data_IF_203661622063
#
_entry.id   IF_203661622063
#
_cell.length_a   1.000
_cell.length_b   1.000
_cell.length_c   1.000
_cell.angle_alpha   90.00
_cell.angle_beta   90.00
_cell.angle_gamma   90.00
#
_symmetry.space_group_name_H-M   'P 1'
#
loop_
_entity.id
_entity.type
_entity.pdbx_description
1 polymer ?
#
# COMPACT_ATOMS: atom_id res chain seq x y z
N UNK A 1 7.74 -12.61 -7.72
CA UNK A 1 7.53 -13.96 -6.59
C UNK A 1 6.50 -13.53 -5.58
N UNK A 2 5.93 -14.76 -5.18
CA UNK A 2 5.00 -14.62 -4.01
C UNK A 2 5.35 -14.57 -2.80
N UNK A 3 4.74 -12.96 -2.04
CA UNK A 3 4.60 -12.91 -0.97
C UNK A 3 4.04 -14.00 0.20
N UNK A 4 5.46 -14.43 0.87
CA UNK A 4 4.64 -15.46 2.12
C UNK A 4 3.66 -14.98 3.41
N UNK A 5 3.64 -13.71 3.51
CA UNK A 5 2.73 -13.31 4.41
C UNK A 5 1.76 -13.34 3.79
N UNK A 6 0.92 -12.53 2.38
CA UNK A 6 -0.31 -12.67 1.91
C UNK A 6 -0.68 -14.13 0.85
N UNK A 7 0.64 -14.88 0.47
CA UNK A 7 0.21 -15.36 -0.48
C UNK A 7 -0.04 -15.71 -1.85
N UNK A 8 0.23 -13.84 -2.04
CA UNK A 8 0.04 -13.37 -3.27
C UNK A 8 0.86 -12.63 -4.42
N UNK A 9 1.12 -12.62 -5.51
CA UNK A 9 2.34 -11.75 -6.04
C UNK A 9 2.78 -10.82 -5.35
N UNK A 10 3.68 -10.34 -5.00
CA UNK A 10 4.37 -8.94 -4.48
C UNK A 10 4.28 -8.07 -4.82
N UNK A 11 3.39 -7.36 -4.52
CA UNK A 11 3.33 -5.57 -4.71
C UNK A 11 4.51 -4.89 -4.06
N UNK A 12 4.88 -4.06 -4.88
CA UNK A 12 6.16 -3.46 -4.67
C UNK A 12 6.90 -4.20 -3.48
N UNK A 13 7.64 -5.27 -4.27
CA UNK A 13 8.09 -6.35 -3.25
C UNK A 13 9.41 -5.65 -2.90
N UNK A 14 9.93 -6.03 -1.40
CA UNK A 14 11.18 -5.40 -0.77
C UNK A 14 11.84 -6.27 -0.49
N UNK A 15 13.11 -6.72 -0.04
CA UNK A 15 13.84 -7.64 0.16
C UNK A 15 14.55 -6.96 2.12
N UNK A 16 14.39 -7.73 3.04
CA UNK A 16 14.78 -7.79 4.53
C UNK A 16 16.78 -7.79 4.06
N UNK A 17 17.33 -7.43 5.28
CA UNK A 17 18.89 -7.50 5.35
C UNK A 17 19.15 -8.74 5.50
N UNK A 18 17.99 -9.86 5.66
CA UNK A 18 17.80 -11.44 6.20
C UNK A 18 18.10 -12.25 4.94
N UNK A 19 17.34 -11.06 3.59
CA UNK A 19 17.55 -11.99 2.34
C UNK A 19 16.02 -12.10 2.10
N UNK A 20 15.62 -12.42 3.01
CA UNK A 20 13.69 -12.35 3.05
C UNK A 20 12.72 -11.51 1.85
N UNK A 21 12.31 -11.92 1.52
CA UNK A 21 11.19 -10.99 0.30
C UNK A 21 10.12 -10.91 0.58
N UNK A 22 9.22 -9.99 0.65
CA UNK A 22 7.29 -9.51 0.85
C UNK A 22 7.01 -8.44 0.03
N UNK A 23 5.87 -8.24 0.15
CA UNK A 23 5.03 -6.67 -0.28
C UNK A 23 5.47 -5.65 0.81
N UNK A 24 5.37 -4.95 0.52
CA UNK A 24 6.04 -3.23 1.58
C UNK A 24 5.00 -3.50 2.78
N UNK A 25 3.35 -3.38 2.04
CA UNK A 25 2.68 -3.25 3.04
C UNK A 25 2.12 -4.67 4.19
N UNK A 26 2.65 -5.69 3.80
CA UNK A 26 2.55 -7.21 4.46
C UNK A 26 3.80 -6.88 5.36
N UNK A 27 5.22 -6.65 4.78
CA UNK A 27 6.80 -6.15 6.14
C UNK A 27 6.26 -5.44 6.70
N UNK A 28 5.45 -4.25 6.30
CA UNK A 28 5.36 -3.02 7.55
C UNK A 28 4.25 -3.32 8.36
N UNK A 29 3.22 -4.36 7.99
CA UNK A 29 2.18 -4.93 8.91
C UNK A 29 3.23 -5.95 10.37
N UNK A 30 3.99 -6.86 9.47
CA UNK A 30 5.00 -7.51 10.28
C UNK A 30 5.81 -6.92 11.40
N UNK A 31 6.26 -5.91 10.70
CA UNK A 31 7.41 -4.81 11.48
C UNK A 31 6.50 -3.85 12.82
N UNK A 32 5.54 -3.58 12.23
CA UNK A 32 4.54 -2.82 13.36
C UNK A 32 3.77 -3.90 14.63
N UNK A 33 4.03 -4.92 14.64
CA UNK A 33 3.38 -5.84 15.52
C UNK A 33 5.17 -6.41 16.44
N UNK A 34 5.71 -7.20 15.28
CA UNK A 34 6.39 -8.10 16.03
C UNK A 34 8.47 -7.63 16.03
N UNK A 35 8.62 -6.45 14.78
CA UNK A 35 9.65 -6.41 14.38
C UNK A 35 10.71 -7.25 13.89
N UNK A 36 9.80 -8.60 13.47
CA UNK A 36 10.77 -9.27 13.52
C UNK A 36 10.44 -10.16 12.02
N UNK A 37 11.29 -10.61 11.10
CA UNK A 37 11.00 -11.55 9.98
C UNK A 37 9.85 -12.55 10.45
N UNK A 38 8.81 -12.20 9.01
CA UNK A 38 8.00 -13.44 8.75
C UNK A 38 8.55 -14.99 9.15
N UNK A 39 9.66 -14.94 8.25
CA UNK A 39 10.32 -16.75 7.84
C UNK A 39 11.15 -17.02 8.86
N UNK A 40 12.55 -16.06 9.27
CA UNK A 40 13.76 -15.93 9.82
C UNK A 40 13.53 -15.95 10.84
N UNK A 41 12.52 -14.57 11.38
CA UNK A 41 12.45 -14.26 12.92
C UNK A 41 13.56 -12.97 12.94
N UNK A 42 14.29 -12.95 12.53
CA UNK A 42 15.31 -11.99 12.26
C UNK A 42 14.96 -10.77 12.90
N UNK A 43 15.40 -9.68 13.49
CA UNK A 43 14.88 -8.71 13.89
C UNK A 43 15.47 -7.38 12.81
N UNK A 44 13.70 -6.99 12.80
CA UNK A 44 13.83 -5.78 11.22
C UNK A 44 13.87 -4.02 11.94
N UNK A 45 14.92 -3.71 11.49
CA UNK A 45 15.65 -2.54 11.91
C UNK A 45 14.17 -1.72 11.99
N UNK A 46 14.17 -0.83 12.70
CA UNK A 46 12.86 0.25 13.14
C UNK A 46 12.87 1.12 11.65
N UNK A 47 14.21 1.28 11.09
CA UNK A 47 14.11 2.60 9.75
C UNK A 47 14.20 1.98 9.06
N UNK A 48 14.29 0.47 8.60
CA UNK A 48 14.16 0.18 7.31
C UNK A 48 13.11 0.40 6.56
N UNK A 49 11.81 0.30 7.19
CA UNK A 49 10.44 1.25 6.38
C UNK A 49 10.67 2.84 5.84
N UNK A 50 11.52 3.18 6.62
CA UNK A 50 11.70 4.63 5.99
C UNK A 50 12.81 4.55 4.70
N UNK A 51 13.53 4.32 4.60
CA UNK A 51 14.15 3.66 3.11
C UNK A 51 14.01 1.97 2.96
N UNK A 52 12.99 1.00 2.14
CA UNK A 52 12.67 -0.13 2.17
C UNK A 52 14.06 0.18 0.63
N UNK A 53 14.81 -1.46 0.99
CA UNK A 53 15.38 -1.64 -0.52
C UNK A 53 14.28 -2.49 -1.31
N UNK A 54 13.93 -1.80 -2.21
CA UNK A 54 12.51 -2.11 -3.34
C UNK A 54 13.45 -3.47 -4.25
N UNK A 55 13.27 -4.22 -4.50
CA UNK A 55 13.49 -5.24 -5.84
C UNK A 55 12.81 -5.35 -7.20
N UNK A 56 14.01 -4.66 -7.96
CA UNK A 56 13.67 -4.48 -9.50
C UNK A 56 13.09 -5.74 -9.99
N UNK A 57 11.45 -6.19 -10.30
CA UNK A 57 11.39 -7.18 -10.95
C UNK A 57 11.59 -6.61 -12.26
N UNK A 58 12.98 -7.57 -13.23
CA UNK A 58 13.04 -7.21 -14.80
C UNK A 58 12.05 -8.50 -15.21
N UNK A 59 11.22 -8.15 -16.06
CA UNK A 59 10.20 -9.18 -16.54
C UNK A 59 10.92 -9.26 -17.74
N UNK A 60 11.25 -10.74 -17.57
CA UNK A 60 11.64 -11.20 -19.10
C UNK A 60 10.61 -11.92 -19.55
N UNK A 61 9.72 -12.20 -20.57
CA UNK A 61 8.96 -13.18 -21.07
C UNK A 61 7.77 -14.01 -20.41
N UNK A 62 6.34 -14.09 -20.49
CA UNK A 62 5.65 -13.54 -22.01
C UNK A 62 4.23 -13.56 -21.40
N UNK A 63 3.14 -13.12 -21.99
CA UNK A 63 1.60 -13.14 -22.29
C UNK A 63 0.97 -12.79 -20.91
N UNK A 64 0.52 -11.04 -20.55
CA UNK A 64 -0.62 -10.90 -20.13
C UNK A 64 0.02 -9.70 -19.34
N UNK A 65 0.00 -8.76 -19.32
CA UNK A 65 -0.18 -7.17 -18.71
C UNK A 65 0.45 -7.45 -17.46
N UNK A 66 2.06 -7.43 -17.85
CA UNK A 66 2.76 -7.36 -16.29
C UNK A 66 3.77 -5.82 -17.29
N UNK A 67 3.10 -4.71 -16.44
CA UNK A 67 3.90 -3.35 -16.15
C UNK A 67 3.97 -3.42 -14.83
N UNK A 68 5.10 -2.66 -14.17
CA UNK A 68 5.11 -2.03 -12.88
C UNK A 68 4.04 -1.04 -12.84
N UNK A 69 3.62 -1.00 -11.59
CA UNK A 69 1.95 -0.91 -12.05
C UNK A 69 1.98 0.88 -13.00
N UNK A 70 1.49 0.12 -14.04
CA UNK A 70 1.53 1.37 -14.84
C UNK A 70 0.49 2.29 -14.75
N UNK A 71 1.01 3.97 -14.54
CA UNK A 71 0.14 4.80 -14.43
C UNK A 71 -1.07 4.90 -15.21
N UNK A 72 -2.46 4.61 -14.15
CA UNK A 72 -3.60 4.30 -14.59
C UNK A 72 -3.71 5.61 -16.46
N UNK A 73 -4.32 4.42 -17.49
CA UNK A 73 -4.53 5.56 -18.66
C UNK A 73 -5.31 6.92 -17.83
N UNK A 74 -5.19 7.69 -18.75
CA UNK A 74 -5.12 9.33 -17.83
C UNK A 74 -6.55 9.44 -17.50
N UNK A 75 -7.66 9.03 -17.92
CA UNK A 75 -9.07 8.84 -17.84
C UNK A 75 -9.68 8.16 -16.63
N UNK A 76 -8.53 7.08 -15.81
CA UNK A 76 -8.76 6.35 -14.35
C UNK A 76 -8.28 7.34 -13.20
N UNK A 77 -9.26 7.18 -12.34
CA UNK A 77 -8.85 8.01 -10.94
C UNK A 77 -8.37 6.82 -10.16
N UNK A 78 -7.47 8.20 -9.50
CA UNK A 78 -6.06 6.56 -7.73
C UNK A 78 -7.11 7.41 -6.94
N UNK A 79 -6.76 6.95 -5.67
CA UNK A 79 -7.03 7.63 -4.06
C UNK A 79 -5.68 7.33 -3.49
N UNK A 80 -6.12 9.19 -2.92
CA UNK A 80 -4.89 9.22 -2.42
C UNK A 80 -5.15 9.21 -0.68
N UNK A 81 -4.43 9.51 0.67
CA UNK A 81 -4.26 9.84 1.53
C UNK A 81 -3.80 10.98 2.23
N UNK A 82 -3.90 11.11 3.11
CA UNK A 82 -2.88 12.56 3.50
C UNK A 82 -1.57 12.27 4.52
N UNK A 83 -0.51 12.52 4.16
CA UNK A 83 0.26 12.58 4.89
C UNK A 83 1.03 13.87 6.17
N UNK A 84 2.26 13.60 6.22
CA UNK A 84 2.53 15.29 6.68
C UNK A 84 3.15 15.85 5.59
N UNK A 85 2.48 17.34 5.41
CA UNK A 85 3.03 18.31 4.02
C UNK A 85 2.52 17.07 2.98
N UNK A 86 1.50 16.79 2.46
CA UNK A 86 1.37 16.37 1.09
C UNK A 86 0.44 15.08 1.37
N UNK A 87 0.22 14.48 0.50
CA UNK A 87 -0.21 12.93 -0.31
C UNK A 87 0.31 12.34 -0.38
N UNK A 88 -0.15 10.79 -0.26
CA UNK A 88 0.56 9.90 -0.30
C UNK A 88 -0.82 9.18 -1.21
N UNK A 89 -0.54 8.34 -2.42
CA UNK A 89 -1.45 7.62 -2.79
C UNK A 89 -1.73 5.93 -2.49
N UNK A 90 -2.46 5.79 -2.01
CA UNK A 90 -3.00 3.85 -2.25
C UNK A 90 -1.84 2.81 -2.91
N UNK A 91 -1.67 2.28 -2.50
CA UNK A 91 -1.28 0.49 -3.50
C UNK A 91 -2.47 0.52 -4.55
N UNK A 92 -2.29 0.10 -5.70
CA UNK A 92 -2.87 -0.27 -7.06
C UNK A 92 -4.38 -1.34 -6.82
N UNK A 93 -3.80 -2.16 -5.45
CA UNK A 93 -4.88 -2.88 -5.17
C UNK A 93 -6.09 -2.34 -4.42
N UNK A 94 -5.19 -1.35 -2.76
CA UNK A 94 -6.45 -0.73 -2.22
C UNK A 94 -6.75 -0.06 -2.84
N UNK A 95 -6.90 1.04 -3.98
CA UNK A 95 -7.45 1.76 -4.92
C UNK A 95 -8.06 1.43 -5.30
N UNK A 96 -8.11 0.08 -6.07
CA UNK A 96 -9.05 -0.69 -6.93
C UNK A 96 -10.65 -0.86 -5.89
N UNK A 97 -10.19 -1.56 -5.01
CA UNK A 97 -11.24 -1.52 -3.35
C UNK A 97 -11.76 -0.59 -3.24
N UNK A 98 -11.32 0.68 -3.28
CA UNK A 98 -12.05 1.88 -2.55
C UNK A 98 -12.61 2.44 -3.64
N UNK A 99 -12.01 2.70 -5.06
CA UNK A 99 -12.64 2.45 -6.28
C UNK A 99 -13.77 1.96 -6.56
N UNK A 100 -13.88 0.85 -6.17
CA UNK A 100 -15.06 -0.41 -6.61
C UNK A 100 -16.31 0.16 -5.50
N UNK A 101 -15.64 0.68 -4.32
CA UNK A 101 -16.89 0.68 -3.22
C UNK A 101 -17.23 1.91 -3.14
N UNK A 102 -16.93 2.65 -3.62
CA UNK A 102 -17.13 4.46 -3.88
C UNK A 102 -18.02 4.51 -5.34
N UNK A 103 -17.61 3.34 -6.38
CA UNK A 103 -18.52 3.62 -7.44
C UNK A 103 -19.85 3.33 -7.37
N UNK A 104 -19.67 2.24 -6.39
CA UNK A 104 -20.90 1.60 -5.96
C UNK A 104 -21.74 1.82 -5.00
N UNK A 105 -21.73 3.24 -4.72
CA UNK A 105 -22.68 4.14 -3.99
C UNK A 105 -22.41 3.80 -2.22
N UNK A 106 -21.44 3.21 -1.90
CA UNK A 106 -21.48 3.04 -0.42
C UNK A 106 -21.10 4.15 0.43
N UNK A 107 -21.46 4.53 1.30
CA UNK A 107 -20.89 5.49 2.20
C UNK A 107 -19.56 5.28 2.57
N UNK A 108 -19.24 4.31 3.30
CA UNK A 108 -18.29 3.97 3.44
C UNK A 108 -17.81 2.09 3.08
N UNK A 109 -16.16 1.91 3.36
CA UNK A 109 -15.75 0.48 2.88
C UNK A 109 -14.86 0.31 4.09
N UNK A 110 -14.22 -0.57 4.52
CA UNK A 110 -13.36 -1.28 5.94
C UNK A 110 -12.20 -2.72 4.78
N UNK A 111 -11.53 -2.12 4.82
CA UNK A 111 -10.34 -2.71 4.52
C UNK A 111 -8.49 -2.92 5.01
N UNK A 112 -8.16 -4.21 5.07
CA UNK A 112 -7.04 -4.52 5.52
C UNK A 112 -5.63 -3.66 5.06
N UNK A 113 -4.92 -2.57 5.41
CA UNK A 113 -4.01 -1.82 5.31
C UNK A 113 -2.81 -1.91 6.10
N UNK A 114 -1.97 -2.91 5.69
CA UNK A 114 -0.93 -2.56 6.46
C UNK A 114 -0.73 -3.94 7.51
N UNK A 115 -2.10 -4.87 7.73
CA UNK A 115 -2.43 -5.69 8.60
C UNK A 115 -3.46 -4.93 9.62
N UNK A 116 -4.13 -3.92 9.73
CA UNK A 116 -4.85 -3.04 10.42
C UNK A 116 -5.92 -2.81 9.32
N UNK A 117 -7.34 -2.72 9.84
CA UNK A 117 -8.72 -2.27 9.37
C UNK A 117 -8.50 -1.05 9.63
N UNK A 118 -8.77 -0.69 8.55
CA UNK A 118 -9.34 1.26 8.09
C UNK A 118 -10.54 1.22 7.83
N UNK A 119 -11.20 1.76 7.95
CA UNK A 119 -12.27 2.49 7.71
C UNK A 119 -12.32 3.64 6.80
N UNK A 120 -12.71 3.50 5.45
CA UNK A 120 -12.95 4.39 4.54
C UNK A 120 -14.06 5.38 4.49
N UNK A 121 -14.26 6.67 4.98
CA UNK A 121 -15.49 7.39 4.68
C UNK A 121 -15.48 8.19 3.49
N UNK A 122 -16.55 7.95 2.83
CA UNK A 122 -16.68 8.50 1.50
C UNK A 122 -17.68 9.79 1.86
N UNK A 123 -18.02 10.02 2.95
CA UNK A 123 -19.36 10.87 2.50
C UNK A 123 -18.50 12.48 3.42
N UNK A 124 -17.36 12.10 4.65
CA UNK A 124 -16.66 13.02 5.49
C UNK A 124 -15.19 12.80 4.82
N UNK A 125 -15.40 12.08 3.92
CA UNK A 125 -13.65 12.11 3.19
C UNK A 125 -12.26 11.74 3.69
N UNK A 126 -12.68 10.57 4.91
CA UNK A 126 -11.13 10.40 5.82
C UNK A 126 -10.86 8.68 6.19
N UNK A 127 -10.39 8.69 6.12
CA UNK A 127 -9.52 7.13 6.64
C UNK A 127 -9.44 7.54 7.95
N UNK A 128 -9.56 5.89 8.54
CA UNK A 128 -9.47 6.64 10.01
C UNK A 128 -8.93 4.39 10.34
N UNK A 129 -8.10 4.29 11.64
CA UNK A 129 -7.89 2.88 11.92
C UNK A 129 -9.10 2.31 12.82
N UNK A 130 -9.79 0.80 12.98
CA UNK A 130 -10.95 0.87 13.58
C UNK A 130 -10.23 0.94 15.36
N UNK A 131 -9.05 0.44 15.13
CA UNK A 131 -8.80 0.61 17.19
C UNK A 131 -8.18 1.51 17.26
N UNK A 132 -7.90 2.82 16.48
CA UNK A 132 -7.08 3.95 16.93
C UNK A 132 -7.94 5.59 16.13
N UNK A 133 -9.42 5.50 16.47
CA UNK A 133 -10.13 6.60 15.63
C UNK A 133 -9.44 8.13 15.69
N UNK A 134 -8.53 8.65 16.84
CA UNK A 134 -8.04 9.57 17.11
C UNK A 134 -7.26 10.25 16.17
N UNK A 135 -6.56 9.34 15.38
CA UNK A 135 -5.58 9.54 14.23
C UNK A 135 -6.44 9.08 12.38
N UNK A 136 -7.45 10.67 12.13
CA UNK A 136 -7.76 10.66 10.83
C UNK A 136 -7.42 11.09 10.16
N UNK A 137 -6.98 11.04 8.89
CA UNK A 137 -6.54 11.79 7.62
C UNK A 137 -7.27 11.45 6.58
N UNK A 138 -7.18 12.81 5.84
CA UNK A 138 -7.82 13.19 4.42
C UNK A 138 -7.82 11.90 3.95
N UNK A 139 -8.42 11.57 2.64
CA UNK A 139 -8.73 11.34 1.47
C UNK A 139 -8.80 11.83 0.28
N UNK A 140 -8.83 11.52 -0.81
CA UNK A 140 -8.74 12.32 -1.74
C UNK A 140 -8.96 11.04 -3.06
N UNK A 141 -9.79 11.69 -4.79
CA UNK A 141 -9.73 10.67 -5.37
C UNK A 141 -9.22 11.62 -6.59
N UNK A 142 -8.05 11.48 -7.32
CA UNK A 142 -7.54 12.59 -8.73
C UNK A 142 -7.15 11.40 -9.69
N UNK A 143 -6.51 12.65 -10.45
CA UNK A 143 -5.47 11.98 -12.01
C UNK A 143 -4.44 11.16 -11.10
N UNK A 144 -3.85 10.30 -11.62
CA UNK A 144 -2.48 9.54 -11.56
C UNK A 144 -1.14 10.21 -11.97
N UNK A 145 -1.42 11.32 -12.03
CA UNK A 145 -0.51 12.89 -12.32
C UNK A 145 -0.45 13.55 -11.18
N UNK A 146 -1.47 13.85 -10.45
CA UNK A 146 -1.40 14.51 -9.21
C UNK A 146 -0.19 14.53 -8.27
N UNK A 147 0.08 15.57 -7.67
CA UNK A 147 1.51 15.53 -6.72
C UNK A 147 1.37 14.61 -5.77
N UNK A 148 2.16 13.91 -5.48
CA UNK A 148 2.76 12.72 -4.84
C UNK A 148 4.16 12.75 -3.95
N UNK A 149 3.48 12.11 -2.29
CA UNK A 149 4.83 12.07 -1.54
C UNK A 149 5.48 10.33 -2.21
N UNK A 150 4.81 9.78 -3.18
CA UNK A 150 4.91 8.11 -3.29
C UNK A 150 3.54 7.52 -3.15
N UNK A 151 3.75 5.98 -3.37
CA UNK A 151 2.57 5.06 -2.82
C UNK A 151 3.13 4.39 -1.95
N UNK A 152 1.89 4.10 -1.06
CA UNK A 152 1.71 3.36 0.40
C UNK A 152 2.52 3.44 1.71
N UNK A 153 3.44 4.98 1.04
CA UNK A 153 4.41 5.27 2.21
C UNK A 153 5.72 5.16 1.69
N UNK A 154 5.76 4.51 0.26
CA UNK A 154 7.35 4.30 -0.04
C UNK A 154 7.74 5.32 -0.83
N UNK A 155 8.73 6.21 -1.16
CA UNK A 155 9.17 7.46 -2.00
C UNK A 155 9.85 6.90 -2.77
N UNK A 156 9.09 7.46 -4.63
CA UNK A 156 9.42 7.05 -5.12
C UNK A 156 10.11 8.47 -6.36
#
# INVERSE_FOLDING_TARGET
PDCPVCLQQASYPVRLPCGHMFCFLCIKGVALRSRKCAICRQPISPDYLDKPTLVKVVSGQSSSSDKAPSDPPADEYVWFYEGRNGWWQYDTKTSKEVESAFKGGKRSCTLLIAGFLYLIDFENMFQMRRNEPGRRRRIKRDKPNADRKGVAGIRL
#
